data_IF_502419819583
#
_entry.id   IF_502419819583
#
_cell.length_a   1.000
_cell.length_b   1.000
_cell.length_c   1.000
_cell.angle_alpha   90.00
_cell.angle_beta   90.00
_cell.angle_gamma   90.00
#
_symmetry.space_group_name_H-M   'P 1'
#
loop_
_entity.id
_entity.type
_entity.pdbx_description
1 polymer ?
#
# COMPACT_ATOMS: atom_id res chain seq x y z
N UNK A 1 14.45 -1.74 -23.55
CA UNK A 1 14.86 -1.31 -23.35
C UNK A 1 14.25 -1.65 -22.19
N UNK A 2 14.57 -1.78 -21.91
CA UNK A 2 13.64 -2.07 -21.20
C UNK A 2 13.86 -1.49 -20.19
N UNK A 3 14.93 -1.20 -19.89
CA UNK A 3 15.15 -0.81 -19.23
C UNK A 3 15.06 0.16 -18.50
N UNK A 4 14.79 1.30 -19.46
CA UNK A 4 14.59 2.09 -18.63
C UNK A 4 13.52 2.21 -17.97
N UNK A 5 12.64 1.67 -18.54
CA UNK A 5 11.80 0.79 -17.38
C UNK A 5 12.05 0.63 -16.06
N UNK A 6 13.42 0.43 -15.88
CA UNK A 6 14.06 0.05 -14.54
C UNK A 6 14.31 1.32 -13.99
N UNK A 7 14.49 2.46 -14.26
CA UNK A 7 14.57 3.86 -13.86
C UNK A 7 13.47 3.64 -12.60
N UNK A 8 14.17 4.04 -11.41
CA UNK A 8 13.09 3.96 -10.30
C UNK A 8 12.30 4.87 -10.36
N UNK A 9 11.01 5.00 -9.96
CA UNK A 9 10.04 6.24 -9.50
C UNK A 9 10.83 6.60 -8.22
N UNK A 10 10.72 7.61 -8.17
CA UNK A 10 11.22 8.32 -7.07
C UNK A 10 9.85 9.50 -6.79
N UNK A 11 10.02 9.35 -5.73
CA UNK A 11 8.30 10.08 -5.25
C UNK A 11 9.03 10.97 -4.05
N UNK A 12 9.20 12.65 -4.16
CA UNK A 12 10.05 13.90 -3.10
C UNK A 12 8.68 13.83 -2.20
N UNK A 13 8.81 13.75 -1.06
CA UNK A 13 7.81 13.84 0.25
C UNK A 13 8.76 14.65 1.38
N UNK A 14 7.37 15.36 2.49
CA UNK A 14 7.97 16.13 3.44
C UNK A 14 8.31 14.94 4.35
N UNK A 15 8.83 15.78 5.53
CA UNK A 15 9.78 14.92 6.84
C UNK A 15 8.51 14.72 7.61
N UNK A 16 7.23 15.01 7.11
CA UNK A 16 5.69 14.75 8.08
C UNK A 16 5.41 13.33 7.93
N UNK A 17 4.85 12.68 9.47
CA UNK A 17 4.33 11.36 9.10
C UNK A 17 3.36 10.88 8.12
N UNK A 18 3.25 10.05 7.57
CA UNK A 18 2.90 9.71 7.00
C UNK A 18 1.16 8.58 6.88
N UNK A 19 0.07 8.72 6.48
CA UNK A 19 -1.23 7.88 6.39
C UNK A 19 -0.89 6.83 4.88
N UNK A 20 -0.54 5.11 5.23
CA UNK A 20 -0.74 4.95 4.03
C UNK A 20 -1.64 4.13 3.99
N UNK A 21 -2.56 4.20 2.74
CA UNK A 21 -3.62 3.24 2.15
C UNK A 21 -2.91 2.27 1.12
N UNK A 22 -3.15 1.33 1.30
CA UNK A 22 -2.88 -0.22 0.25
C UNK A 22 -4.03 -0.51 0.20
N UNK A 23 -3.88 -1.03 -0.82
CA UNK A 23 -5.22 -2.31 -1.27
C UNK A 23 -4.34 -3.59 -0.73
N UNK A 24 -5.46 -4.27 -0.69
CA UNK A 24 -4.27 -6.31 -0.32
C UNK A 24 -4.30 -6.84 -1.61
N UNK A 25 -5.39 -7.16 -2.20
CA UNK A 25 -5.22 -8.37 -3.90
C UNK A 25 -4.70 -8.01 -4.75
N UNK A 26 -3.18 -8.31 -5.19
CA UNK A 26 -2.77 -7.60 -6.16
C UNK A 26 -1.73 -7.01 -5.78
N UNK A 27 -1.70 -6.12 -4.66
CA UNK A 27 -0.75 -5.32 -4.18
C UNK A 27 0.38 -5.60 -3.31
N UNK A 28 -0.26 -6.25 -2.25
CA UNK A 28 0.98 -6.89 -1.24
C UNK A 28 0.73 -8.74 -1.19
N UNK A 29 -0.48 -9.00 -1.45
CA UNK A 29 -0.12 -10.03 -1.77
C UNK A 29 -1.11 -10.45 -2.87
N UNK A 30 -0.89 -12.32 -3.65
CA UNK A 30 -1.33 -12.69 -5.08
C UNK A 30 -2.64 -12.58 -5.17
N UNK A 31 -3.30 -11.87 -6.31
CA UNK A 31 -4.47 -11.35 -6.26
C UNK A 31 -5.49 -12.71 -5.79
N UNK A 32 -6.39 -12.67 -5.18
CA UNK A 32 -7.64 -13.57 -5.51
C UNK A 32 -6.49 -14.31 -4.70
N UNK A 33 -5.61 -14.83 -4.01
CA UNK A 33 -4.59 -15.87 -3.72
C UNK A 33 -5.29 -17.18 -2.69
N UNK A 34 -6.04 -16.38 -2.13
CA UNK A 34 -7.36 -16.93 -0.54
C UNK A 34 -8.60 -17.66 -1.21
N UNK A 35 -8.77 -17.40 -2.50
CA UNK A 35 -10.14 -18.04 -2.93
C UNK A 35 -9.22 -19.28 -4.16
N UNK A 36 -8.43 -18.95 -4.69
CA UNK A 36 -7.83 -19.70 -5.41
C UNK A 36 -6.46 -20.61 -4.68
N UNK A 37 -5.89 -20.78 -3.89
CA UNK A 37 -5.15 -21.51 -3.21
C UNK A 37 -5.56 -21.82 -2.01
N UNK A 38 -6.49 -21.34 -1.57
CA UNK A 38 -6.96 -21.72 -0.19
C UNK A 38 -6.24 -20.59 0.61
N UNK A 39 -5.21 -19.89 0.84
CA UNK A 39 -4.07 -19.19 1.48
C UNK A 39 -3.97 -18.04 0.91
N UNK A 40 -3.47 -16.85 1.39
CA UNK A 40 -2.73 -15.66 0.85
C UNK A 40 -1.28 -16.09 0.67
N UNK A 41 -0.37 -15.36 -0.48
CA UNK A 41 0.97 -15.43 -0.38
C UNK A 41 1.17 -14.17 -0.69
N UNK A 42 2.58 -13.82 0.47
CA UNK A 42 2.99 -12.31 0.37
C UNK A 42 3.64 -12.30 -0.69
N UNK A 43 3.80 -11.17 -1.33
CA UNK A 43 4.66 -11.10 -2.84
C UNK A 43 6.10 -10.87 -2.23
N UNK A 44 6.59 -10.94 -3.43
CA UNK A 44 8.09 -10.45 -2.96
C UNK A 44 8.23 -9.23 -2.33
N UNK A 45 9.05 -8.63 -1.97
CA UNK A 45 9.56 -7.59 -1.54
C UNK A 45 8.70 -6.27 -0.57
N UNK A 46 7.32 -7.13 -0.43
CA UNK A 46 6.46 -6.61 0.42
C UNK A 46 7.02 -6.44 1.80
N UNK A 47 7.62 -7.49 2.51
CA UNK A 47 8.70 -7.47 3.37
C UNK A 47 9.36 -6.29 3.85
N UNK A 48 10.18 -5.87 3.11
CA UNK A 48 11.13 -5.11 3.23
C UNK A 48 9.95 -3.44 3.00
N UNK A 49 9.19 -3.35 2.22
CA UNK A 49 8.41 -2.35 2.21
C UNK A 49 7.74 -1.91 3.44
N UNK A 50 7.19 -3.02 3.84
CA UNK A 50 6.48 -2.48 5.12
C UNK A 50 7.24 -2.21 6.39
N UNK A 51 8.57 -3.02 6.42
CA UNK A 51 10.13 -2.43 7.39
C UNK A 51 10.38 -1.61 7.14
N UNK A 52 10.31 -1.13 6.47
CA UNK A 52 10.75 0.52 5.77
C UNK A 52 9.66 1.68 6.36
N UNK A 53 8.63 1.59 6.24
CA UNK A 53 7.96 2.51 7.13
C UNK A 53 7.65 2.99 8.30
N UNK A 54 8.17 3.99 8.79
CA UNK A 54 8.42 4.47 10.06
C UNK A 54 7.53 3.87 11.05
N UNK A 55 7.47 4.01 11.87
CA UNK A 55 6.73 3.74 13.06
C UNK A 55 5.30 4.53 13.48
N UNK A 56 5.80 5.56 13.31
CA UNK A 56 5.08 7.18 13.68
C UNK A 56 3.82 7.30 12.64
N UNK A 57 4.24 6.68 11.02
CA UNK A 57 3.24 6.31 10.09
C UNK A 57 1.82 5.81 10.62
N UNK A 58 1.01 5.94 10.25
CA UNK A 58 -0.38 5.08 9.62
C UNK A 58 -0.29 4.24 8.75
N UNK A 59 -1.25 2.67 8.97
CA UNK A 59 -1.25 1.99 7.59
C UNK A 59 -2.78 1.71 7.32
N UNK A 60 -3.47 1.99 6.56
CA UNK A 60 -5.14 1.81 6.59
C UNK A 60 -4.55 0.45 5.22
N UNK A 61 -5.54 -0.37 5.59
CA UNK A 61 -5.41 -1.07 4.36
C UNK A 61 -7.25 -1.21 4.05
N UNK A 62 -7.37 -0.61 2.48
CA UNK A 62 -8.89 -0.13 2.02
C UNK A 62 -8.67 -1.98 0.97
N UNK A 63 -10.04 -2.75 0.89
CA UNK A 63 -9.77 -3.89 0.24
C UNK A 63 -11.15 -4.28 -0.28
N UNK A 64 -11.62 -4.59 -1.58
CA UNK A 64 -13.43 -5.08 -1.75
C UNK A 64 -13.05 -6.52 -1.62
N UNK A 65 -12.26 -6.98 -0.56
CA UNK A 65 -12.74 -8.37 0.23
C UNK A 65 -14.06 -8.11 0.76
N UNK A 66 -14.58 -9.55 0.87
CA UNK A 66 -16.14 -9.26 1.82
C UNK A 66 -16.20 -9.55 3.11
N UNK A 67 -16.09 -8.73 3.81
CA UNK A 67 -16.08 -8.71 5.41
C UNK A 67 -16.17 -10.24 6.16
N UNK A 68 -16.75 -11.20 5.50
CA UNK A 68 -16.74 -12.50 5.92
C UNK A 68 -15.67 -13.33 5.65
N UNK A 69 -14.06 -12.73 5.20
CA UNK A 69 -12.32 -12.71 5.11
C UNK A 69 -12.24 -12.32 6.49
N UNK A 70 -12.82 -11.30 7.29
CA UNK A 70 -11.51 -10.51 7.88
C UNK A 70 -10.54 -11.47 8.92
N UNK A 71 -10.94 -12.48 9.63
CA UNK A 71 -10.33 -13.27 10.27
C UNK A 71 -9.20 -14.24 9.54
N UNK A 72 -9.38 -14.40 8.40
CA UNK A 72 -8.64 -15.06 7.37
C UNK A 72 -7.86 -13.78 7.11
N UNK A 73 -8.08 -12.68 6.52
CA UNK A 73 -6.94 -11.33 6.40
C UNK A 73 -6.58 -11.35 7.25
N UNK A 74 -6.95 -10.78 8.54
CA UNK A 74 -6.20 -10.56 10.02
C UNK A 74 -5.44 -11.63 10.43
N UNK A 75 -5.37 -12.68 9.94
CA UNK A 75 -4.49 -13.81 10.55
C UNK A 75 -3.88 -13.69 9.52
N UNK A 76 -3.68 -13.60 8.10
CA UNK A 76 -2.73 -13.22 7.13
C UNK A 76 -1.73 -11.85 7.38
N UNK A 77 -2.14 -11.13 7.84
CA UNK A 77 -1.43 -10.04 8.61
C UNK A 77 -0.44 -10.06 9.30
N UNK A 78 -0.84 -10.91 10.27
CA UNK A 78 -0.69 -11.36 11.88
C UNK A 78 0.74 -12.48 11.29
N UNK A 79 0.70 -13.17 10.62
CA UNK A 79 1.68 -14.38 10.53
C UNK A 79 2.74 -13.85 10.04
N UNK A 80 2.51 -12.84 9.32
CA UNK A 80 3.91 -11.97 8.54
C UNK A 80 4.13 -10.76 9.04
N UNK A 81 3.62 -10.48 9.99
CA UNK A 81 4.16 -9.50 11.22
C UNK A 81 3.91 -8.25 10.58
N UNK A 82 2.90 -7.87 9.91
CA UNK A 82 2.37 -6.52 8.91
C UNK A 82 1.44 -5.81 10.31
N UNK A 83 2.04 -4.58 10.06
CA UNK A 83 1.47 -3.82 11.16
C UNK A 83 -0.06 -3.22 10.73
N UNK A 84 -0.77 -2.55 11.23
CA UNK A 84 -2.01 -1.90 10.31
C UNK A 84 -2.65 -1.22 11.53
N UNK A 85 -3.55 -0.20 11.09
CA UNK A 85 -3.93 0.80 12.10
C UNK A 85 -5.70 0.45 11.91
N UNK A 86 -6.20 0.34 10.26
CA UNK A 86 -7.04 0.25 9.98
C UNK A 86 -7.08 -1.08 9.28
N UNK A 87 -8.44 -1.84 8.98
CA UNK A 87 -9.02 -2.28 7.54
C UNK A 87 -10.31 -1.82 7.03
N UNK A 88 -10.58 -1.29 5.72
CA UNK A 88 -11.46 -1.39 5.11
C UNK A 88 -12.28 -2.41 4.24
N UNK A 89 -13.07 -3.41 4.68
CA UNK A 89 -13.63 -4.39 4.08
C UNK A 89 -14.71 -3.85 2.94
N UNK A 90 -15.35 -5.07 2.21
CA UNK A 90 -16.57 -4.41 1.47
C UNK A 90 -16.87 -3.36 0.33
N UNK A 91 -16.05 -2.67 -0.09
CA UNK A 91 -15.32 -1.63 -0.77
C UNK A 91 -15.66 -2.00 -2.25
N UNK A 92 -16.27 -1.22 -3.06
CA UNK A 92 -17.02 -1.72 -4.47
C UNK A 92 -15.38 -1.48 -5.28
N UNK A 93 -15.74 -1.78 -6.44
CA UNK A 93 -14.73 -2.27 -7.50
C UNK A 93 -13.86 -1.36 -8.30
N UNK A 94 -14.70 0.00 -8.14
CA UNK A 94 -14.19 0.79 -8.58
C UNK A 94 -12.71 1.34 -8.57
N UNK A 95 -12.09 3.04 -9.19
CA UNK A 95 -11.40 2.98 -8.42
C UNK A 95 -11.47 4.12 -7.19
N UNK A 96 -10.31 4.22 -6.55
CA UNK A 96 -10.20 5.02 -5.05
C UNK A 96 -9.96 6.14 -5.25
N UNK A 97 -10.71 7.14 -4.72
CA UNK A 97 -10.37 8.72 -5.17
C UNK A 97 -10.51 9.52 -4.12
N UNK A 98 -9.25 9.82 -3.76
CA UNK A 98 -8.85 10.28 -2.47
C UNK A 98 -8.11 12.16 -3.24
N UNK A 99 -9.21 12.79 -2.32
CA UNK A 99 -9.46 14.32 -1.95
C UNK A 99 -8.96 14.67 -0.97
N UNK A 100 -7.63 15.74 -0.87
CA UNK A 100 -7.37 16.51 0.17
C UNK A 100 -6.54 17.83 -0.42
N UNK A 101 -7.15 19.04 0.09
CA UNK A 101 -6.38 20.01 -0.23
C UNK A 101 -5.01 19.89 -0.42
N UNK A 102 -4.46 20.98 -0.38
CA UNK A 102 -2.97 21.37 -0.24
C UNK A 102 -2.51 22.26 0.69
N UNK A 103 -1.47 22.34 1.18
CA UNK A 103 -0.87 22.66 2.06
C UNK A 103 -0.98 24.22 1.79
N UNK A 104 -1.06 25.16 2.67
CA UNK A 104 -0.82 26.74 2.16
C UNK A 104 0.65 26.90 1.61
N UNK A 105 1.51 26.32 1.76
CA UNK A 105 3.02 26.09 1.23
C UNK A 105 3.22 25.69 -0.22
N UNK A 106 1.93 24.94 -0.56
CA UNK A 106 1.76 24.59 -1.67
C UNK A 106 1.69 22.76 -2.12
N UNK A 107 2.50 22.60 -1.11
CA UNK A 107 2.79 20.53 -0.84
C UNK A 107 1.61 20.11 -1.11
N UNK A 108 1.23 19.37 -2.18
CA UNK A 108 0.60 18.19 -2.27
C UNK A 108 0.19 17.22 -1.20
N UNK A 109 -1.06 17.04 -0.77
CA UNK A 109 -1.16 16.24 0.42
C UNK A 109 -1.52 14.70 0.01
N UNK A 110 -2.20 14.60 -1.04
CA UNK A 110 -2.53 13.16 -2.26
C UNK A 110 -1.54 12.57 -2.98
N UNK A 111 -1.24 11.77 -2.46
CA UNK A 111 -0.39 10.79 -3.66
C UNK A 111 -0.90 9.70 -3.92
N UNK A 112 -0.90 8.99 -5.41
CA UNK A 112 -1.77 7.90 -5.46
C UNK A 112 -0.93 7.39 -6.94
N UNK A 113 -0.37 5.61 -6.68
CA UNK A 113 0.52 5.04 -7.15
C UNK A 113 -0.01 4.15 -7.74
N UNK A 114 0.13 3.59 -9.29
CA UNK A 114 -0.58 2.30 -9.79
C UNK A 114 0.75 1.45 -10.01
N UNK A 115 0.10 0.19 -9.06
CA UNK A 115 1.39 -0.99 -9.69
C UNK A 115 0.63 -2.06 -10.13
N UNK A 116 1.66 -2.82 -10.72
CA UNK A 116 1.04 -3.93 -11.34
C UNK A 116 0.78 -5.04 -10.70
N UNK A 117 0.01 -5.55 -11.41
CA UNK A 117 -0.83 -6.95 -10.42
C UNK A 117 0.04 -7.47 -10.11
N UNK A 118 0.24 -8.04 -8.46
CA UNK A 118 0.97 -9.18 -8.25
C UNK A 118 2.41 -8.33 -8.48
N UNK A 119 2.46 -7.61 -8.58
CA UNK A 119 4.05 -6.77 -8.09
C UNK A 119 3.89 -5.73 -7.22
N UNK A 120 5.21 -6.09 -5.90
CA UNK A 120 5.22 -5.07 -5.22
C UNK A 120 5.31 -3.58 -5.42
N UNK A 121 4.77 -2.44 -5.07
CA UNK A 121 5.41 -1.27 -5.17
C UNK A 121 6.94 -0.41 -5.05
N UNK A 122 7.54 -0.33 -5.97
CA UNK A 122 9.01 -0.17 -6.38
C UNK A 122 9.71 1.12 -6.34
N UNK A 123 8.35 2.35 -6.14
CA UNK A 123 8.22 3.83 -5.82
C UNK A 123 9.46 3.47 -4.78
N UNK A 124 10.61 4.50 -4.32
CA UNK A 124 11.01 5.30 -4.00
C UNK A 124 10.78 6.32 -3.11
N UNK A 125 10.10 6.60 -2.04
CA UNK A 125 9.76 8.05 -1.52
C UNK A 125 11.31 8.83 -0.64
N UNK A 126 12.09 9.63 -1.10
CA UNK A 126 12.39 10.21 -0.82
C UNK A 126 12.48 11.88 0.10
N UNK A 127 12.36 12.30 1.38
CA UNK A 127 12.06 12.77 2.28
C UNK A 127 13.50 14.29 1.92
N UNK A 128 12.34 15.53 1.37
CA UNK A 128 12.91 16.62 1.36
C UNK A 128 12.65 17.16 2.47
N UNK A 129 13.94 17.63 3.57
CA UNK A 129 13.89 18.31 5.08
C UNK A 129 13.09 19.62 4.70
N UNK A 130 12.95 20.19 3.71
CA UNK A 130 12.62 21.32 3.36
C UNK A 130 11.00 22.15 2.81
N UNK A 131 10.40 20.59 2.97
CA UNK A 131 9.06 20.17 2.67
C UNK A 131 8.09 20.64 3.19
#
# INVERSE_FOLDING_TARGET
MERSCRMSNKIVVSPLSKTWLLDIDGTICKHNGYLLDGHDTLLPGARAFFDAIPTGDKIVFVTSRKKEYASTTEAFLAENGIRYDAIVFDLPYGERILINDKKPSGLPMSIAINTERDKMCETEFVIDKNL
#
